data_IF_398503323148
#
_entry.id   IF_398503323148
#
_cell.length_a   1.000
_cell.length_b   1.000
_cell.length_c   1.000
_cell.angle_alpha   90.00
_cell.angle_beta   90.00
_cell.angle_gamma   90.00
#
_symmetry.space_group_name_H-M   'P 1'
#
loop_
_entity.id
_entity.type
_entity.pdbx_description
1 polymer ?
#
# COMPACT_ATOMS: atom_id res chain seq x y z
N UNK A 1 -10.73 -6.16 -1.44
CA UNK A 1 -10.73 -5.63 -0.24
C UNK A 1 -12.43 -6.48 -0.10
N UNK A 2 -12.96 -5.60 -0.62
CA UNK A 2 -14.85 -6.16 -0.72
C UNK A 2 -15.00 -7.55 -0.93
N UNK A 3 -14.58 -8.14 -1.95
CA UNK A 3 -14.90 -9.39 -2.17
C UNK A 3 -13.95 -10.41 -1.13
N UNK A 4 -13.22 -9.82 -0.31
CA UNK A 4 -12.12 -10.79 0.60
C UNK A 4 -13.39 -11.25 1.93
N UNK A 5 -14.35 -10.01 2.02
CA UNK A 5 -14.84 -9.92 3.11
C UNK A 5 -16.19 -10.37 2.83
N UNK A 6 -16.52 -10.48 1.71
CA UNK A 6 -17.98 -11.36 1.37
C UNK A 6 -17.20 -12.80 1.22
N UNK A 7 -16.47 -12.97 1.12
CA UNK A 7 -16.58 -14.40 0.75
C UNK A 7 -15.72 -15.65 1.46
N UNK A 8 -15.37 -14.83 2.71
CA UNK A 8 -14.74 -15.58 4.05
C UNK A 8 -13.37 -15.99 3.91
N UNK A 9 -12.98 -15.56 4.01
CA UNK A 9 -11.29 -15.79 3.94
C UNK A 9 -10.57 -16.85 5.14
N UNK A 10 -9.91 -17.51 4.53
CA UNK A 10 -9.20 -18.77 5.55
C UNK A 10 -8.48 -18.12 6.26
N UNK A 11 -8.09 -18.52 7.87
CA UNK A 11 -7.53 -18.52 8.67
C UNK A 11 -6.62 -17.68 8.77
N UNK A 12 -5.55 -18.95 8.14
CA UNK A 12 -4.41 -18.90 8.13
C UNK A 12 -3.65 -17.80 7.65
N UNK A 13 -4.52 -17.67 6.27
CA UNK A 13 -3.94 -16.28 5.64
C UNK A 13 -4.19 -14.73 5.60
N UNK A 14 -5.14 -14.63 7.06
CA UNK A 14 -5.66 -13.62 8.00
C UNK A 14 -4.35 -13.34 8.93
N UNK A 15 -3.95 -14.35 9.28
CA UNK A 15 -2.71 -14.51 10.38
C UNK A 15 -1.43 -13.86 9.60
N UNK A 16 -1.81 -14.88 8.18
CA UNK A 16 -0.61 -14.30 7.89
C UNK A 16 -0.60 -12.68 7.18
N UNK A 17 -1.20 -12.12 6.89
CA UNK A 17 -1.53 -10.66 6.70
C UNK A 17 -1.21 -10.21 7.91
N UNK A 18 -1.68 -10.38 8.74
CA UNK A 18 -1.53 -9.87 10.90
C UNK A 18 -0.04 -10.10 10.31
N UNK A 19 0.29 -11.16 10.45
CA UNK A 19 2.14 -10.99 10.90
C UNK A 19 2.86 -10.14 9.86
N UNK A 20 2.19 -9.88 8.76
CA UNK A 20 2.69 -8.64 7.47
C UNK A 20 2.81 -7.54 8.03
N UNK A 21 1.49 -7.38 8.38
CA UNK A 21 1.72 -5.94 9.23
C UNK A 21 2.04 -5.47 10.69
N UNK A 22 2.16 -6.45 11.56
CA UNK A 22 3.17 -6.54 12.93
C UNK A 22 4.62 -5.96 12.04
N UNK A 23 4.67 -6.68 11.03
CA UNK A 23 6.50 -6.66 10.14
C UNK A 23 6.68 -4.88 9.89
N UNK A 24 5.64 -4.87 9.16
CA UNK A 24 5.72 -2.91 9.20
C UNK A 24 5.65 -2.08 9.85
N UNK A 25 4.88 -2.68 11.38
CA UNK A 25 4.96 -1.21 12.24
C UNK A 25 5.91 -1.25 12.72
N UNK A 26 6.82 -2.51 13.13
CA UNK A 26 8.15 -2.60 13.60
C UNK A 26 9.30 -1.88 12.59
N UNK A 27 9.10 -1.98 11.76
CA UNK A 27 9.68 -0.92 10.43
C UNK A 27 9.82 0.46 10.42
N UNK A 28 8.03 0.99 10.30
CA UNK A 28 8.03 1.92 10.99
C UNK A 28 8.11 2.87 12.65
N UNK A 29 8.30 2.12 13.46
CA UNK A 29 8.51 2.40 15.36
C UNK A 29 10.15 2.48 15.16
N UNK A 30 10.99 2.12 14.11
CA UNK A 30 12.36 2.23 14.32
C UNK A 30 13.04 3.54 14.16
N UNK A 31 14.12 3.50 15.17
CA UNK A 31 14.16 4.47 15.72
C UNK A 31 15.45 5.20 14.01
N UNK A 32 16.12 4.63 13.68
CA UNK A 32 17.37 4.72 12.57
C UNK A 32 16.14 4.17 11.21
N UNK A 33 15.78 5.52 10.85
CA UNK A 33 15.37 6.07 9.84
C UNK A 33 15.51 6.47 8.42
N UNK A 34 15.80 5.31 7.62
CA UNK A 34 16.44 5.79 5.84
C UNK A 34 16.25 4.84 4.78
N UNK A 35 17.10 4.71 3.73
CA UNK A 35 16.76 4.16 3.00
C UNK A 35 16.84 2.48 3.18
N UNK A 36 17.31 1.68 4.09
CA UNK A 36 17.23 0.71 4.64
C UNK A 36 15.76 0.13 5.01
N UNK A 37 14.95 1.00 5.88
CA UNK A 37 13.98 1.09 6.39
C UNK A 37 12.81 0.89 5.79
N UNK A 38 13.22 2.41 4.68
CA UNK A 38 12.43 2.63 3.69
C UNK A 38 12.26 1.15 2.41
N UNK A 39 13.37 0.72 2.46
CA UNK A 39 13.22 -0.19 1.05
C UNK A 39 12.51 -2.00 1.99
N UNK A 40 12.84 -1.90 3.74
CA UNK A 40 12.09 -2.83 4.00
C UNK A 40 10.01 -2.51 4.14
N UNK A 41 10.14 -1.43 4.56
CA UNK A 41 8.61 -1.16 4.16
C UNK A 41 8.06 -1.66 2.35
N UNK A 42 8.43 -0.87 1.72
CA UNK A 42 8.27 -1.30 0.37
C UNK A 42 7.86 -2.55 0.58
N UNK A 43 8.87 -3.47 0.49
CA UNK A 43 8.56 -5.13 0.18
C UNK A 43 7.51 -5.86 1.01
N UNK A 44 7.56 -5.24 2.43
CA UNK A 44 6.39 -5.50 3.19
C UNK A 44 4.98 -5.08 2.74
N UNK A 45 5.21 -3.52 1.75
CA UNK A 45 3.59 -2.94 1.55
C UNK A 45 3.10 -3.85 0.48
N UNK A 46 3.96 -4.57 0.00
CA UNK A 46 3.84 -5.22 -1.46
C UNK A 46 3.99 -6.70 -1.11
N UNK A 47 4.12 -6.66 -0.01
CA UNK A 47 3.65 -8.52 0.34
C UNK A 47 1.90 -8.34 0.60
N UNK A 48 2.33 -7.40 1.73
CA UNK A 48 0.57 -7.33 2.03
C UNK A 48 -0.43 -7.13 1.23
N UNK A 49 -0.09 -6.19 -0.26
CA UNK A 49 -1.04 -6.41 -1.33
C UNK A 49 -1.05 -7.06 -1.82
N UNK A 50 0.16 -8.35 -2.21
CA UNK A 50 -0.59 -9.73 -2.89
C UNK A 50 -1.47 -10.50 -2.00
N UNK A 51 -1.06 -10.31 -0.43
CA UNK A 51 -1.74 -10.97 0.56
C UNK A 51 -3.72 -10.92 0.15
N UNK A 52 -3.55 -9.38 0.12
CA UNK A 52 -4.84 -9.15 0.23
C UNK A 52 -5.64 -9.25 -1.13
N UNK A 53 -4.55 -9.52 -2.21
CA UNK A 53 -5.19 -10.08 -3.78
C UNK A 53 -5.61 -11.21 -3.79
N UNK A 54 -4.51 -12.25 -3.18
CA UNK A 54 -4.60 -13.46 -2.49
C UNK A 54 -6.09 -13.88 -2.06
N UNK A 55 -6.81 -13.48 -1.00
CA UNK A 55 -7.98 -13.27 0.20
C UNK A 55 -9.04 -13.11 -1.40
N UNK A 56 -9.19 -11.85 -1.92
CA UNK A 56 -10.42 -11.47 -2.92
C UNK A 56 -10.65 -12.99 -4.00
N UNK A 57 -10.05 -14.00 -3.61
CA UNK A 57 -10.42 -15.69 -4.62
C UNK A 57 -10.70 -15.08 -5.98
N UNK A 58 -10.01 -14.12 -6.85
CA UNK A 58 -10.40 -14.50 -8.21
C UNK A 58 -9.25 -14.16 -9.01
N UNK A 59 -8.55 -15.04 -9.70
CA UNK A 59 -7.83 -15.06 -11.02
C UNK A 59 -7.49 -14.47 -11.86
N UNK A 60 -9.16 -13.75 -12.21
CA UNK A 60 -9.34 -12.91 -12.94
C UNK A 60 -9.62 -11.34 -12.84
N UNK A 61 -9.59 -10.93 -11.72
CA UNK A 61 -9.17 -9.95 -10.80
C UNK A 61 -8.08 -9.43 -10.48
N UNK A 62 -7.26 -10.55 -10.14
CA UNK A 62 -5.79 -10.53 -9.87
C UNK A 62 -4.82 -10.41 -11.49
N UNK A 63 -5.80 -10.51 -12.38
CA UNK A 63 -5.14 -10.35 -13.70
C UNK A 63 -4.82 -8.83 -13.98
N UNK A 64 -6.30 -8.24 -14.25
CA UNK A 64 -6.78 -7.03 -14.30
C UNK A 64 -6.30 -5.88 -13.08
N UNK A 65 -6.21 -5.96 -11.83
CA UNK A 65 -5.40 -5.57 -10.92
C UNK A 65 -3.94 -5.60 -11.12
N UNK A 66 -3.06 -6.80 -11.53
CA UNK A 66 -1.42 -6.92 -11.69
C UNK A 66 -1.52 -5.54 -13.20
N UNK A 67 -2.59 -5.95 -14.44
CA UNK A 67 -2.57 -4.85 -15.23
C UNK A 67 -1.98 -3.28 -14.47
N UNK A 68 -3.19 -2.78 -13.57
CA UNK A 68 -2.89 -1.42 -13.08
C UNK A 68 -1.96 -1.50 -12.33
N UNK A 69 -1.60 -2.18 -11.83
CA UNK A 69 -0.40 -2.13 -10.65
C UNK A 69 1.18 -2.15 -11.70
N UNK A 70 1.36 -3.00 -12.86
CA UNK A 70 2.20 -3.03 -13.17
C UNK A 70 2.41 -1.33 -14.04
N UNK A 71 1.87 -0.35 -14.12
CA UNK A 71 1.76 1.14 -14.41
C UNK A 71 2.92 1.33 -13.51
N UNK A 72 4.11 2.39 -13.75
CA UNK A 72 4.83 2.48 -13.12
C UNK A 72 4.49 3.71 -11.73
N UNK A 73 2.71 4.18 -12.24
CA UNK A 73 2.30 5.30 -11.56
C UNK A 73 1.56 4.40 -10.58
N UNK A 74 1.37 3.06 -10.46
CA UNK A 74 0.23 2.45 -9.63
C UNK A 74 0.87 1.12 -8.77
N UNK A 75 1.85 1.00 -8.71
CA UNK A 75 2.38 0.16 -7.86
C UNK A 75 2.28 0.76 -6.41
N UNK A 76 1.70 0.43 -5.35
CA UNK A 76 2.11 1.06 -4.10
C UNK A 76 3.27 0.99 -3.73
N UNK A 77 3.90 0.77 -3.93
CA UNK A 77 5.51 1.28 -3.55
C UNK A 77 6.21 2.22 -4.23
N UNK A 78 5.44 2.25 -5.57
CA UNK A 78 6.45 2.98 -6.78
C UNK A 78 6.39 3.98 -6.75
N UNK A 79 5.62 5.06 -6.02
CA UNK A 79 5.92 6.94 -5.47
C UNK A 79 6.20 6.89 -4.44
N UNK A 80 6.62 5.96 -3.55
CA UNK A 80 7.61 6.10 -2.56
C UNK A 80 8.42 6.79 -1.91
N UNK A 81 9.01 6.24 -3.39
CA UNK A 81 10.45 6.55 -3.18
C UNK A 81 11.14 8.11 -3.27
N UNK A 82 9.68 9.39 -3.59
CA UNK A 82 10.51 10.82 -3.40
C UNK A 82 11.27 11.24 -2.21
N UNK A 83 10.83 11.16 -1.28
CA UNK A 83 10.94 11.33 0.34
C UNK A 83 11.24 10.27 1.12
N UNK A 84 12.14 9.47 1.06
CA UNK A 84 12.53 8.39 2.03
C UNK A 84 13.35 9.21 3.26
N UNK A 85 13.70 10.47 3.09
CA UNK A 85 14.02 11.57 4.31
C UNK A 85 13.00 11.95 5.12
N UNK A 86 12.61 12.25 4.96
CA UNK A 86 11.25 13.45 4.98
C UNK A 86 10.44 12.89 6.51
N UNK A 87 10.56 13.98 7.40
CA UNK A 87 9.86 13.48 8.52
C UNK A 87 8.11 13.35 8.11
N UNK A 88 7.92 14.24 7.16
CA UNK A 88 6.06 14.32 6.83
C UNK A 88 5.73 12.68 5.77
N UNK A 89 6.67 12.67 5.35
CA UNK A 89 6.58 11.19 4.61
C UNK A 89 6.48 9.96 5.63
N UNK A 90 7.62 9.87 6.36
CA UNK A 90 7.26 8.41 7.45
C UNK A 90 5.98 8.53 7.97
N UNK A 91 5.34 9.86 8.57
CA UNK A 91 3.78 9.76 8.71
C UNK A 91 2.95 9.23 7.76
N UNK A 92 3.10 10.12 6.69
CA UNK A 92 2.11 9.43 5.70
C UNK A 92 2.02 8.21 5.45
N UNK A 93 3.05 7.42 6.06
CA UNK A 93 3.65 5.73 5.73
C UNK A 93 2.47 5.21 7.43
N UNK A 94 2.94 5.74 8.44
CA UNK A 94 1.90 5.52 9.38
C UNK A 94 0.19 5.73 9.65
N UNK A 95 -0.04 7.00 9.18
CA UNK A 95 -1.37 6.67 8.30
C UNK A 95 -1.99 5.69 7.36
N UNK A 96 -1.04 4.86 6.45
CA UNK A 96 -1.93 4.42 5.40
C UNK A 96 -1.29 2.72 5.78
N UNK A 97 -0.57 2.54 6.86
CA UNK A 97 -0.10 1.50 7.79
C UNK A 97 -1.75 1.53 9.09
N UNK A 98 -1.84 2.15 9.37
CA UNK A 98 -3.09 2.05 9.97
C UNK A 98 -4.35 1.82 9.35
N UNK A 99 -4.69 2.41 8.03
CA UNK A 99 -5.44 2.07 7.31
C UNK A 99 -5.51 0.41 6.58
N UNK A 100 -4.62 -0.31 6.62
CA UNK A 100 -3.64 -1.56 6.18
C UNK A 100 -5.16 -2.51 7.57
N UNK A 101 -4.70 -2.38 8.36
CA UNK A 101 -4.99 -3.03 10.17
C UNK A 101 -6.46 -2.49 10.14
N UNK A 102 -6.93 -1.62 9.53
CA UNK A 102 -8.81 -1.09 9.72
C UNK A 102 -9.02 -1.84 8.19
N UNK A 103 -8.61 -2.17 7.13
CA UNK A 103 -8.88 -2.91 6.05
C UNK A 103 -8.94 -4.92 6.11
N UNK A 104 -7.89 -4.98 7.41
CA UNK A 104 -7.88 -6.35 7.73
C UNK A 104 -9.03 -6.50 8.70
N UNK A 105 -9.17 -6.03 9.50
CA UNK A 105 -10.23 -6.05 10.85
C UNK A 105 -11.31 -5.83 9.84
N UNK A 106 -11.92 -5.07 8.97
CA UNK A 106 -13.53 -5.13 8.17
C UNK A 106 -13.72 -6.64 7.57
N UNK A 107 -12.09 -6.86 7.15
CA UNK A 107 -12.37 -8.56 6.17
C UNK A 107 -12.33 -9.40 6.78
N UNK A 108 -11.65 -9.58 8.17
CA UNK A 108 -12.28 -10.42 9.18
C UNK A 108 -13.64 -10.19 10.30
N UNK A 109 -14.03 -9.10 9.92
CA UNK A 109 -15.48 -8.86 10.27
C UNK A 109 -16.55 -9.07 9.43
N UNK A 110 -16.25 -8.98 7.82
CA UNK A 110 -16.91 -9.79 6.97
C UNK A 110 -18.04 -8.07 6.54
N UNK A 111 -17.28 -7.01 6.89
CA UNK A 111 -17.66 -5.65 6.39
C UNK A 111 -17.28 -5.24 5.46
N UNK A 112 -17.96 -6.09 4.20
CA UNK A 112 -17.73 -5.40 2.73
C UNK A 112 -17.36 -4.33 2.59
N UNK A 113 -18.60 -3.28 2.69
CA UNK A 113 -19.22 -1.67 2.31
C UNK A 113 -17.86 -0.89 3.21
N UNK A 114 -17.09 -1.62 3.93
CA UNK A 114 -16.20 -0.81 4.95
C UNK A 114 -15.08 -1.18 4.51
N UNK A 115 -14.59 -2.10 4.16
CA UNK A 115 -13.45 -2.81 3.46
C UNK A 115 -13.15 -1.90 1.88
N UNK A 116 -14.40 -1.97 1.11
CA UNK A 116 -14.15 -1.28 0.14
C UNK A 116 -13.93 0.19 0.47
N UNK A 117 -14.50 0.76 1.15
CA UNK A 117 -14.53 2.13 1.14
C UNK A 117 -13.06 2.64 1.82
N UNK A 118 -12.58 2.14 2.79
CA UNK A 118 -11.38 2.37 3.25
C UNK A 118 -10.10 1.91 2.34
N UNK A 119 -10.20 1.05 1.27
CA UNK A 119 -8.76 0.77 0.38
C UNK A 119 -8.68 2.04 -0.84
N UNK A 120 -10.60 2.69 -0.89
CA UNK A 120 -10.59 3.79 -1.86
C UNK A 120 -10.12 5.02 -1.25
N UNK A 121 -9.82 5.08 0.47
CA UNK A 121 -9.13 6.17 0.90
C UNK A 121 -7.70 5.87 1.00
N UNK A 122 -7.40 4.54 1.08
CA UNK A 122 -5.64 4.15 0.80
C UNK A 122 -5.58 4.85 -0.36
N UNK A 123 -6.13 4.30 -1.40
CA UNK A 123 -5.40 4.85 -2.82
C UNK A 123 -4.73 6.50 -2.72
N UNK A 124 -5.88 7.23 -2.28
CA UNK A 124 -5.72 8.57 -2.35
C UNK A 124 -4.65 9.44 -1.13
N UNK A 125 -4.07 8.24 -0.59
CA UNK A 125 -2.43 8.49 -0.16
C UNK A 125 -1.70 8.56 -0.92
N UNK A 126 -1.46 7.42 -1.82
CA UNK A 126 -0.28 7.19 -3.00
C UNK A 126 -0.66 8.04 -3.95
N UNK A 127 -1.94 9.12 -4.49
CA UNK A 127 -2.16 10.13 -5.12
C UNK A 127 -1.56 11.21 -4.85
N UNK A 128 -1.70 11.54 -3.04
CA UNK A 128 -1.03 12.81 -2.64
C UNK A 128 0.39 12.74 -3.35
N UNK A 129 1.04 11.72 -2.33
CA UNK A 129 2.25 11.49 -2.51
C UNK A 129 2.43 11.81 -4.02
N UNK A 130 1.96 11.08 -4.89
CA UNK A 130 2.43 11.25 -6.49
C UNK A 130 2.32 12.79 -7.01
N UNK A 131 1.14 13.66 -6.46
CA UNK A 131 0.90 15.00 -6.82
C UNK A 131 1.88 15.63 -6.27
N UNK A 132 2.50 15.71 -4.44
CA UNK A 132 3.35 16.52 -4.16
C UNK A 132 4.61 15.80 -4.61
N UNK A 133 5.14 14.75 -5.38
CA UNK A 133 6.57 14.69 -5.86
C UNK A 133 6.57 15.16 -7.54
N UNK A 134 4.77 15.18 -8.14
CA UNK A 134 5.54 16.09 -9.52
C UNK A 134 5.73 17.59 -9.27
N UNK A 135 5.17 18.37 -8.12
CA UNK A 135 5.13 19.72 -8.14
C UNK A 135 5.99 19.91 -7.57
N UNK A 136 7.64 19.48 -7.10
CA UNK A 136 8.36 20.14 -6.36
C UNK A 136 9.75 20.15 -7.55
N UNK A 137 9.93 21.37 -7.69
CA UNK A 137 11.00 21.83 -8.23
C UNK A 137 12.39 20.97 -8.42
N UNK A 138 12.60 20.18 -9.30
CA UNK A 138 14.07 19.64 -9.64
C UNK A 138 13.74 17.77 -9.20
N UNK A 139 12.15 17.79 -9.77
CA UNK A 139 11.55 16.21 -9.59
C UNK A 139 12.55 15.42 -11.03
N UNK A 140 13.74 15.34 -11.18
CA UNK A 140 14.75 14.21 -11.92
C UNK A 140 14.73 12.95 -11.50
N UNK A 141 14.52 13.21 -9.80
CA UNK A 141 14.65 12.05 -9.45
C UNK A 141 14.02 10.72 -9.10
N UNK A 142 12.90 10.85 -9.68
CA UNK A 142 11.27 10.04 -9.92
C UNK A 142 11.40 9.49 -11.28
N UNK A 143 11.92 7.97 -11.73
CA UNK A 143 12.12 7.37 -12.57
C UNK A 143 10.50 7.27 -13.19
N UNK A 144 10.14 7.84 -14.05
CA UNK A 144 8.78 7.62 -15.25
C UNK A 144 8.09 9.00 -14.88
N UNK A 145 8.40 10.22 -13.96
CA UNK A 145 7.70 11.54 -13.97
C UNK A 145 7.68 11.90 -15.44
N UNK A 146 9.01 11.74 -16.21
CA UNK A 146 9.17 12.10 -17.49
C UNK A 146 7.78 11.59 -18.44
N UNK A 147 6.99 10.88 -18.41
CA UNK A 147 5.96 10.22 -19.15
C UNK A 147 4.54 10.39 -18.80
N UNK A 148 4.36 11.65 -17.64
CA UNK A 148 3.31 12.41 -17.10
C UNK A 148 3.45 13.48 -18.37
N UNK A 149 2.64 13.30 -19.30
CA UNK A 149 2.62 14.45 -20.57
C UNK A 149 0.99 14.70 -19.96
N UNK A 150 1.08 16.14 -19.61
CA UNK A 150 -0.14 17.58 -19.43
C UNK A 150 -0.74 17.50 -20.46
#
# INVERSE_FOLDING_TARGET
ARWAAERCVAEPLLAQAGRCLDAIDRVLETADWGDEAFSRYVALNSEFHDLLHSMAGSSVMQRELERVVRMPFASPSGFVLARAESPRARHSLMVAQDQHRQVLDAIAAREGARAEALMKEHSRIARRNLREAVSEPGSHAVPGVQLIRA
#
